data_IF_876192918434
#
_entry.id   IF_876192918434
#
_cell.length_a   1.000
_cell.length_b   1.000
_cell.length_c   1.000
_cell.angle_alpha   90.00
_cell.angle_beta   90.00
_cell.angle_gamma   90.00
#
_symmetry.space_group_name_H-M   'P 1'
#
loop_
_entity.id
_entity.type
_entity.pdbx_description
1 polymer ?
#
# COMPACT_ATOMS: atom_id res chain seq x y z
N UNK A 1 -17.63 -0.57 1.85
CA UNK A 1 -16.64 -0.40 1.23
C UNK A 1 -15.95 1.36 1.65
N UNK A 2 -14.75 1.10 2.65
CA UNK A 2 -14.12 2.37 2.71
C UNK A 2 -13.71 2.95 2.17
N UNK A 3 -13.90 4.21 2.25
CA UNK A 3 -13.78 5.28 0.96
C UNK A 3 -12.22 6.33 1.01
N UNK A 4 -11.62 6.19 0.64
CA UNK A 4 -10.17 7.56 1.48
C UNK A 4 -11.35 8.72 1.54
N UNK A 5 -10.87 9.34 2.48
CA UNK A 5 -11.30 10.76 3.12
C UNK A 5 -9.73 11.60 2.72
N UNK A 6 -8.60 11.31 3.47
CA UNK A 6 -7.51 12.60 2.68
C UNK A 6 -6.54 11.44 2.26
N UNK A 7 -6.22 10.76 1.18
CA UNK A 7 -5.18 10.22 0.70
C UNK A 7 -3.78 10.54 0.44
N UNK A 8 -3.03 10.81 0.92
CA UNK A 8 -1.74 11.35 0.45
C UNK A 8 -1.19 10.65 -0.90
N UNK A 9 -1.59 9.14 -0.77
CA UNK A 9 -1.29 8.44 -2.37
C UNK A 9 -1.93 7.67 -2.29
N UNK A 10 -2.57 7.46 -3.78
CA UNK A 10 -3.71 6.69 -4.31
C UNK A 10 -2.91 6.08 -5.63
N UNK A 11 -3.61 4.63 -5.58
CA UNK A 11 -3.46 3.89 -6.93
C UNK A 11 -4.22 2.89 -7.08
N UNK A 12 -4.84 2.77 -8.03
CA UNK A 12 -5.74 1.99 -8.75
C UNK A 12 -5.27 1.14 -9.23
N UNK A 13 -5.48 -0.47 -9.30
CA UNK A 13 -4.72 -1.78 -9.75
C UNK A 13 -5.99 -2.70 -10.24
N UNK A 14 -5.92 -3.13 -11.32
CA UNK A 14 -7.16 -3.72 -11.35
C UNK A 14 -8.54 -3.62 -11.23
N UNK A 15 -8.94 -2.73 -10.53
CA UNK A 15 -10.26 -2.36 -10.16
C UNK A 15 -10.31 -2.10 -8.77
N UNK A 16 -9.26 -2.78 -8.07
CA UNK A 16 -9.07 -2.07 -6.52
C UNK A 16 -8.52 -0.63 -6.46
N UNK A 17 -9.00 -0.22 -5.39
CA UNK A 17 -8.22 1.28 -5.04
C UNK A 17 -7.28 0.79 -4.24
N UNK A 18 -6.25 1.12 -3.95
CA UNK A 18 -5.32 1.32 -2.92
C UNK A 18 -5.27 2.48 -2.81
N UNK A 19 -4.78 2.86 -1.28
CA UNK A 19 -4.25 4.73 -1.03
C UNK A 19 -3.89 4.15 0.73
N UNK A 20 -3.02 5.61 1.21
CA UNK A 20 -2.73 5.68 2.10
C UNK A 20 -3.29 6.81 2.62
N UNK A 21 -3.29 6.97 3.75
CA UNK A 21 -4.48 8.00 4.42
C UNK A 21 -3.00 9.10 4.87
N UNK A 22 -3.69 10.10 5.28
CA UNK A 22 -2.38 11.05 5.90
C UNK A 22 -2.14 10.62 7.44
N UNK A 23 -3.31 10.39 8.43
CA UNK A 23 -2.85 9.47 9.54
C UNK A 23 -1.85 8.55 9.63
N UNK A 24 -1.58 7.61 8.36
CA UNK A 24 -0.70 7.13 8.01
C UNK A 24 0.30 7.08 7.49
N UNK A 25 0.79 8.36 6.94
CA UNK A 25 1.94 8.45 6.45
C UNK A 25 3.13 8.62 7.50
N UNK A 26 3.23 8.74 8.62
CA UNK A 26 4.11 8.25 9.13
C UNK A 26 4.62 6.98 9.49
N UNK A 27 4.41 6.37 9.24
CA UNK A 27 4.01 4.67 9.26
C UNK A 27 4.98 4.30 8.06
N UNK A 28 5.51 4.91 6.59
CA UNK A 28 5.90 4.68 5.74
C UNK A 28 6.83 5.88 5.38
N UNK A 29 7.21 6.71 6.41
CA UNK A 29 8.02 7.70 6.62
C UNK A 29 9.29 7.07 6.24
N UNK A 30 10.41 7.38 5.23
CA UNK A 30 11.20 6.56 4.95
C UNK A 30 11.42 5.31 4.59
N UNK A 31 10.80 4.72 3.99
CA UNK A 31 10.08 3.37 3.50
C UNK A 31 9.48 3.58 2.40
N UNK A 32 9.78 2.89 1.04
CA UNK A 32 8.84 2.47 0.25
C UNK A 32 8.23 1.17 0.58
N UNK A 33 6.57 1.08 0.55
CA UNK A 33 5.95 -0.26 1.13
C UNK A 33 6.26 -0.79 -0.39
N UNK A 34 6.35 -1.92 -0.60
CA UNK A 34 5.80 -2.76 -2.36
C UNK A 34 5.36 -4.05 -1.73
N UNK A 35 4.13 -4.07 -2.45
CA UNK A 35 3.00 -5.23 -2.41
C UNK A 35 3.03 -5.98 -3.30
N UNK A 36 3.48 -7.54 -3.32
CA UNK A 36 3.62 -8.26 -3.96
C UNK A 36 2.64 -9.49 -3.71
N UNK A 37 2.40 -10.87 -4.74
CA UNK A 37 1.90 -12.04 -4.39
C UNK A 37 3.13 -13.00 -4.52
N UNK A 38 2.89 -13.99 -3.67
CA UNK A 38 3.56 -15.57 -3.50
C UNK A 38 2.92 -16.46 -4.28
N UNK A 39 2.88 -16.78 -5.60
CA UNK A 39 1.63 -17.38 -6.19
C UNK A 39 2.23 -19.28 -5.39
N UNK A 40 3.46 -19.20 -4.62
CA UNK A 40 3.61 -20.61 -3.95
C UNK A 40 3.21 -20.55 -3.04
N UNK A 41 2.82 -19.80 -2.07
CA UNK A 41 1.96 -19.69 -0.96
C UNK A 41 0.82 -19.13 -1.01
N UNK A 42 0.28 -18.59 -1.98
CA UNK A 42 -1.02 -18.59 -1.97
C UNK A 42 -1.48 -16.81 -1.34
N UNK A 43 -0.33 -16.18 -0.73
CA UNK A 43 -0.46 -15.21 -0.08
C UNK A 43 0.14 -13.33 -0.68
N UNK A 44 -0.16 -12.74 0.00
CA UNK A 44 0.66 -11.41 -0.32
C UNK A 44 1.93 -11.41 0.61
N UNK A 45 2.94 -10.88 -0.42
CA UNK A 45 4.35 -10.43 0.51
C UNK A 45 4.38 -8.98 0.62
N UNK A 46 5.21 -8.72 1.82
CA UNK A 46 5.71 -7.33 1.79
C UNK A 46 6.83 -7.09 1.68
N UNK A 47 7.47 -5.86 1.16
CA UNK A 47 8.76 -5.99 0.97
C UNK A 47 8.71 -4.09 1.07
N UNK A 48 9.91 -3.84 2.72
CA UNK A 48 9.88 -2.17 3.20
C UNK A 48 11.59 -2.38 2.11
N UNK A 49 11.09 -1.13 1.37
CA UNK A 49 12.91 -0.72 0.91
C UNK A 49 12.80 0.57 1.44
N UNK A 50 14.39 0.75 2.06
CA UNK A 50 14.44 2.83 2.74
C UNK A 50 14.19 3.10 0.91
N UNK A 51 13.72 4.62 1.37
CA UNK A 51 13.82 5.89 0.47
C UNK A 51 15.24 6.40 0.33
#
# INVERSE_FOLDING_TARGET
VERPEHPVKKVEIAGTLFFIEDADEWFFKGYDLLVDYDPKLEEPTYHFKKQ
#
